data_IF_981568758173
#
_entry.id   IF_981568758173
#
_cell.length_a   1.000
_cell.length_b   1.000
_cell.length_c   1.000
_cell.angle_alpha   90.00
_cell.angle_beta   90.00
_cell.angle_gamma   90.00
#
_symmetry.space_group_name_H-M   'P 1'
#
loop_
_entity.id
_entity.type
_entity.pdbx_description
1 polymer ?
#
# COMPACT_ATOMS: atom_id res chain seq x y z
N UNK A 1 -57.77 -27.07 16.23
CA UNK A 1 -58.55 -27.92 17.46
C UNK A 1 -57.43 -28.22 17.75
N UNK A 2 -56.29 -28.12 18.78
CA UNK A 2 -56.86 -28.43 20.13
C UNK A 2 -56.61 -29.99 20.21
N UNK A 3 -55.86 -30.44 21.60
CA UNK A 3 -55.08 -29.60 22.70
C UNK A 3 -54.12 -31.13 23.11
N UNK A 4 -52.95 -31.01 23.89
CA UNK A 4 -52.72 -31.06 24.99
C UNK A 4 -51.75 -31.05 25.43
N UNK A 5 -50.81 -30.97 26.48
CA UNK A 5 -49.48 -30.84 26.86
C UNK A 5 -49.47 -31.89 27.98
N UNK A 6 -48.09 -32.64 27.98
CA UNK A 6 -47.62 -33.10 29.43
C UNK A 6 -46.39 -32.81 29.96
N UNK A 7 -46.28 -31.96 30.89
CA UNK A 7 -44.88 -31.88 31.43
C UNK A 7 -44.60 -32.22 33.06
N UNK A 8 -43.53 -32.93 33.06
CA UNK A 8 -42.67 -32.88 34.24
C UNK A 8 -41.16 -32.84 34.39
N UNK A 9 -41.11 -31.50 35.30
CA UNK A 9 -40.07 -31.52 35.77
C UNK A 9 -39.13 -32.26 37.11
N UNK A 10 -38.17 -31.95 37.19
CA UNK A 10 -37.59 -31.11 38.23
C UNK A 10 -36.32 -31.72 38.46
N UNK A 11 -35.06 -30.55 39.67
CA UNK A 11 -34.20 -30.80 39.88
C UNK A 11 -32.87 -30.31 39.11
N UNK A 12 -32.17 -28.72 39.22
CA UNK A 12 -31.14 -28.50 39.60
C UNK A 12 -30.49 -29.48 40.23
N UNK A 13 -28.89 -29.39 39.87
CA UNK A 13 -28.01 -29.34 40.39
C UNK A 13 -26.55 -29.14 40.18
N UNK A 14 -26.32 -28.21 40.55
CA UNK A 14 -24.64 -27.28 40.55
C UNK A 14 -23.50 -28.01 41.32
N UNK A 15 -22.88 -28.10 39.98
CA UNK A 15 -20.71 -28.11 41.29
C UNK A 15 -20.24 -27.71 40.35
N UNK A 16 -19.48 -26.70 39.91
CA UNK A 16 -18.46 -25.57 39.52
C UNK A 16 -16.97 -26.20 38.85
N UNK A 17 -16.72 -25.40 38.61
CA UNK A 17 -15.13 -25.66 38.30
C UNK A 17 -14.43 -25.89 36.94
N UNK A 18 -14.00 -25.28 35.82
CA UNK A 18 -13.00 -24.29 36.53
C UNK A 18 -12.80 -24.05 34.60
N UNK A 19 -12.55 -22.96 33.91
CA UNK A 19 -11.81 -22.32 32.92
C UNK A 19 -12.16 -20.29 33.44
N UNK A 20 -10.79 -20.27 33.11
CA UNK A 20 -10.56 -18.96 34.00
C UNK A 20 -10.98 -17.69 32.60
N UNK A 21 -12.15 -16.95 32.82
CA UNK A 21 -12.69 -16.04 32.00
C UNK A 21 -11.85 -14.73 32.43
N UNK A 22 -10.42 -14.49 32.13
CA UNK A 22 -9.49 -13.10 31.86
C UNK A 22 -9.78 -12.48 30.90
N UNK A 23 -11.40 -12.20 30.77
CA UNK A 23 -11.05 -10.99 29.56
C UNK A 23 -12.28 -10.10 30.13
N UNK A 24 -12.01 -9.14 31.34
CA UNK A 24 -12.36 -8.43 31.54
C UNK A 24 -11.05 -6.92 31.27
N UNK A 25 -11.76 -6.34 30.17
CA UNK A 25 -11.80 -5.57 29.84
C UNK A 25 -11.79 -4.45 30.43
N UNK A 26 -10.86 -3.67 31.52
CA UNK A 26 -11.10 -2.61 31.63
C UNK A 26 -11.32 -1.54 30.79
N UNK A 27 -12.92 -0.68 31.11
CA UNK A 27 -13.29 0.25 30.66
C UNK A 27 -12.28 1.57 30.96
N UNK A 28 -10.82 1.38 30.08
CA UNK A 28 -10.19 2.88 30.57
C UNK A 28 -10.80 4.30 29.59
N UNK A 29 -11.52 4.76 30.66
CA UNK A 29 -11.67 6.13 29.98
C UNK A 29 -10.97 6.64 29.38
N UNK A 30 -10.35 7.26 28.88
CA UNK A 30 -9.50 8.29 28.13
C UNK A 30 -8.10 7.98 27.15
N UNK A 31 -8.52 7.70 26.04
CA UNK A 31 -7.63 8.27 24.83
C UNK A 31 -7.77 7.75 23.48
N UNK A 32 -7.96 9.15 22.76
CA UNK A 32 -8.22 9.18 21.03
C UNK A 32 -7.24 8.70 20.46
N UNK A 33 -6.80 7.57 20.07
CA UNK A 33 -5.97 6.82 19.59
C UNK A 33 -5.96 7.00 17.31
N UNK A 34 -4.81 7.32 16.94
CA UNK A 34 -4.58 7.64 16.06
C UNK A 34 -5.76 6.32 15.06
N UNK A 35 -6.55 7.07 13.90
CA UNK A 35 -7.21 6.18 13.36
C UNK A 35 -6.38 5.60 11.87
N UNK A 36 -6.09 4.65 11.52
CA UNK A 36 -5.36 3.93 10.22
C UNK A 36 -6.06 2.77 9.77
N UNK A 37 -6.93 3.01 8.73
CA UNK A 37 -7.96 2.64 7.56
C UNK A 37 -7.49 2.01 6.07
N UNK A 38 -7.74 1.29 5.28
CA UNK A 38 -7.27 1.58 4.04
C UNK A 38 -8.16 2.80 3.29
N UNK A 39 -9.15 3.50 4.55
CA UNK A 39 -10.37 4.64 3.85
C UNK A 39 -9.47 6.00 4.21
N UNK A 40 -9.10 5.71 5.21
CA UNK A 40 -9.02 7.06 6.46
C UNK A 40 -7.68 6.86 7.12
N UNK A 41 -6.92 7.84 6.88
CA UNK A 41 -5.69 8.22 7.83
C UNK A 41 -5.73 9.57 8.33
N UNK A 42 -5.79 9.12 9.62
CA UNK A 42 -5.43 10.17 11.11
C UNK A 42 -4.77 10.26 12.17
N UNK A 43 -3.83 11.32 12.30
CA UNK A 43 -3.12 11.02 13.55
C UNK A 43 -3.89 11.49 14.91
N UNK A 44 -3.75 11.24 15.92
CA UNK A 44 -4.01 11.78 17.45
C UNK A 44 -4.55 13.58 17.37
N UNK A 45 -5.74 13.80 17.68
CA UNK A 45 -5.73 15.28 17.32
C UNK A 45 -5.44 16.30 16.37
N UNK A 46 -5.46 15.24 15.11
CA UNK A 46 -4.84 15.64 13.22
C UNK A 46 -3.55 15.55 13.58
N UNK A 47 -2.37 15.34 14.55
CA UNK A 47 -1.13 14.77 14.31
C UNK A 47 -0.46 14.02 13.51
N UNK A 48 0.88 13.83 14.02
CA UNK A 48 1.65 13.08 13.17
C UNK A 48 1.06 11.46 13.52
N UNK A 49 0.99 10.68 12.21
CA UNK A 49 1.23 9.24 12.61
C UNK A 49 2.53 8.40 13.46
N UNK A 50 2.16 8.06 14.20
CA UNK A 50 2.98 7.16 15.19
C UNK A 50 3.51 5.62 14.47
N UNK A 51 3.85 5.71 13.89
CA UNK A 51 4.44 4.63 13.40
C UNK A 51 5.28 3.41 13.54
N UNK A 52 6.18 3.51 14.84
CA UNK A 52 6.51 2.67 15.79
C UNK A 52 4.99 1.89 16.52
N UNK A 53 4.16 2.31 16.82
CA UNK A 53 2.74 2.32 18.06
C UNK A 53 2.40 1.49 16.67
N UNK A 54 2.05 1.67 15.25
CA UNK A 54 1.05 1.36 14.35
C UNK A 54 1.86 -0.14 14.23
N UNK A 55 3.25 -0.21 14.40
CA UNK A 55 4.01 -1.89 14.07
C UNK A 55 3.54 -2.55 15.29
N UNK A 56 3.56 -2.01 16.82
CA UNK A 56 2.87 -2.65 17.89
C UNK A 56 1.33 -3.38 17.51
N UNK A 57 0.78 -2.49 16.95
CA UNK A 57 -1.14 -2.32 17.02
C UNK A 57 -1.86 -3.14 15.56
N UNK A 58 -0.95 -2.87 14.76
CA UNK A 58 -0.68 -4.01 13.94
C UNK A 58 -0.22 -5.53 13.89
N UNK A 59 1.28 -5.54 14.52
CA UNK A 59 1.76 -7.00 15.07
C UNK A 59 2.26 -7.07 14.33
N UNK A 60 3.02 -6.06 12.98
CA UNK A 60 3.89 -6.19 12.04
C UNK A 60 5.64 -6.26 12.51
N UNK A 61 6.44 -6.56 12.03
CA UNK A 61 7.78 -6.61 12.04
C UNK A 61 8.56 -5.03 11.96
N UNK A 62 9.94 -4.55 12.18
CA UNK A 62 10.63 -3.77 11.78
C UNK A 62 11.74 -3.96 11.02
N UNK A 63 11.46 -3.23 9.88
CA UNK A 63 12.43 -4.02 8.79
C UNK A 63 13.93 -2.88 9.27
N UNK A 64 14.70 -4.23 9.55
CA UNK A 64 16.13 -3.62 9.81
C UNK A 64 17.14 -3.73 9.11
N UNK A 65 18.19 -3.38 9.88
CA UNK A 65 19.25 -2.95 8.46
C UNK A 65 20.04 -4.50 7.86
N UNK A 66 20.06 -5.42 8.94
CA UNK A 66 20.03 -6.98 8.69
C UNK A 66 19.54 -7.45 7.33
N UNK A 67 17.97 -7.28 7.16
CA UNK A 67 17.21 -7.66 6.37
C UNK A 67 17.58 -6.67 4.77
N UNK A 68 18.07 -5.86 5.20
CA UNK A 68 18.26 -4.35 3.82
C UNK A 68 19.70 -4.82 3.03
N UNK A 69 20.74 -5.42 4.41
CA UNK A 69 22.08 -6.36 3.70
C UNK A 69 21.50 -7.25 2.87
N UNK A 70 20.94 -8.23 3.58
CA UNK A 70 20.32 -9.65 2.93
C UNK A 70 20.13 -9.18 1.39
N UNK A 71 19.35 -8.55 1.24
CA UNK A 71 18.53 -8.20 -0.33
C UNK A 71 19.56 -7.37 -1.31
N UNK A 72 20.60 -6.63 -0.78
CA UNK A 72 21.17 -6.40 -1.44
C UNK A 72 22.75 -7.49 -1.86
N UNK A 73 23.21 -8.42 -0.60
CA UNK A 73 23.84 -9.49 -0.97
C UNK A 73 23.01 -10.11 -1.64
N UNK A 74 21.31 -10.70 -1.66
CA UNK A 74 21.09 -12.01 -2.82
C UNK A 74 20.87 -11.78 -3.73
N UNK A 75 20.80 -10.47 -4.20
CA UNK A 75 20.51 -9.58 -5.38
C UNK A 75 21.69 -9.56 -6.73
N UNK A 76 22.55 -8.81 -5.54
CA UNK A 76 23.65 -8.26 -6.11
C UNK A 76 23.64 -6.46 -6.49
N UNK A 77 21.97 -6.02 -5.95
CA UNK A 77 21.81 -4.74 -6.21
C UNK A 77 21.69 -3.99 -4.85
N UNK A 78 22.35 -2.80 -5.29
CA UNK A 78 22.00 -1.67 -4.22
C UNK A 78 20.77 -1.61 -3.31
N UNK A 79 20.71 -1.90 -2.41
CA UNK A 79 19.39 -1.20 -1.64
C UNK A 79 18.90 -0.19 -2.09
N UNK A 80 17.26 0.02 -2.57
CA UNK A 80 16.64 0.54 -3.09
C UNK A 80 16.57 2.09 -2.12
N UNK A 81 16.37 3.48 -2.31
CA UNK A 81 16.43 4.81 -1.57
C UNK A 81 15.54 4.60 -0.54
N UNK A 82 14.56 3.81 -0.25
CA UNK A 82 13.37 3.57 0.34
C UNK A 82 13.41 2.39 1.00
N UNK A 83 14.30 1.58 1.04
CA UNK A 83 15.06 0.85 2.40
C UNK A 83 15.93 1.59 2.97
N UNK A 84 16.90 2.32 2.12
CA UNK A 84 17.99 2.78 3.13
C UNK A 84 17.87 4.28 4.15
N UNK A 85 15.97 4.93 3.69
CA UNK A 85 15.85 5.83 4.44
C UNK A 85 14.38 5.23 5.26
N UNK A 86 14.20 4.05 5.07
CA UNK A 86 12.90 3.82 6.10
C UNK A 86 11.71 4.27 5.49
N UNK A 87 11.75 4.59 4.51
CA UNK A 87 10.33 4.63 3.24
C UNK A 87 9.30 3.27 3.67
N UNK A 88 10.11 2.35 2.81
CA UNK A 88 9.62 1.08 3.72
C UNK A 88 10.16 0.55 5.30
N UNK A 89 9.27 0.79 6.10
CA UNK A 89 9.85 0.18 7.45
C UNK A 89 9.22 -1.06 7.79
N UNK A 90 7.84 -1.44 7.61
CA UNK A 90 7.25 -2.32 8.65
C UNK A 90 7.82 -3.52 7.42
N UNK A 91 7.52 -5.25 7.84
CA UNK A 91 7.28 -6.20 7.24
C UNK A 91 6.59 -7.39 7.72
N UNK A 92 6.22 -8.08 6.97
CA UNK A 92 5.43 -9.14 7.44
C UNK A 92 6.34 -10.89 6.76
N UNK A 93 7.32 -12.00 7.31
CA UNK A 93 7.27 -13.23 6.83
C UNK A 93 8.58 -12.40 5.85
N UNK A 94 9.25 -10.78 5.46
CA UNK A 94 9.84 -11.26 4.91
C UNK A 94 11.41 -11.75 4.33
N UNK A 95 11.98 -12.04 5.64
CA UNK A 95 12.61 -12.98 5.85
C UNK A 95 12.65 -14.49 5.07
N UNK A 96 11.18 -15.30 5.14
CA UNK A 96 10.88 -15.95 4.54
C UNK A 96 10.79 -15.86 3.02
N UNK A 97 10.57 -14.95 2.53
CA UNK A 97 11.08 -14.53 0.86
C UNK A 97 12.72 -15.05 0.81
N UNK A 98 13.25 -13.84 1.48
CA UNK A 98 15.01 -13.90 1.34
C UNK A 98 15.32 -15.34 1.24
N UNK A 99 14.79 -16.52 2.46
CA UNK A 99 15.00 -17.85 2.92
C UNK A 99 14.64 -18.50 1.52
N UNK A 100 13.47 -17.83 1.13
CA UNK A 100 13.01 -19.05 0.02
C UNK A 100 14.10 -18.62 -1.40
N UNK A 101 13.97 -17.35 -1.87
CA UNK A 101 15.10 -17.25 -2.20
C UNK A 101 16.65 -17.46 -2.79
N UNK A 102 17.17 -17.57 -1.26
CA UNK A 102 18.47 -18.28 -1.02
C UNK A 102 18.87 -19.38 -1.35
N UNK A 103 17.76 -20.18 -1.41
CA UNK A 103 17.35 -21.85 -2.12
C UNK A 103 17.09 -21.84 -2.93
N UNK A 104 17.11 -21.09 -4.14
CA UNK A 104 16.69 -20.83 -5.55
C UNK A 104 14.47 -21.61 -5.55
N UNK A 105 13.80 -21.16 -4.49
CA UNK A 105 12.81 -21.23 -3.95
C UNK A 105 11.93 -20.01 -5.38
N UNK A 106 10.49 -20.42 -6.13
CA UNK A 106 10.18 -19.30 -6.42
C UNK A 106 9.24 -18.65 -5.59
N UNK A 107 8.90 -17.23 -5.77
CA UNK A 107 7.84 -16.48 -5.49
C UNK A 107 7.86 -15.47 -6.32
N UNK A 108 6.49 -14.66 -6.35
CA UNK A 108 5.49 -13.71 -7.21
C UNK A 108 5.64 -12.42 -6.32
N UNK A 109 5.41 -10.96 -7.23
CA UNK A 109 4.93 -9.91 -6.48
C UNK A 109 3.44 -9.84 -6.82
N UNK A 110 2.66 -9.23 -5.49
CA UNK A 110 1.87 -8.30 -5.92
C UNK A 110 1.42 -7.19 -5.16
N UNK A 111 0.89 -6.07 -6.39
CA UNK A 111 0.25 -4.54 -5.90
C UNK A 111 -0.55 -5.00 -6.20
N UNK A 112 -1.48 -3.31 -5.93
CA UNK A 112 -2.76 -2.98 -6.14
C UNK A 112 -2.72 -1.39 -6.26
N UNK A 113 -3.87 -1.45 -7.49
CA UNK A 113 -4.47 0.11 -7.53
C UNK A 113 -5.91 0.02 -7.63
N UNK A 114 -6.79 0.77 -6.37
CA UNK A 114 -8.02 1.49 -6.87
C UNK A 114 -8.15 2.69 -7.39
N UNK A 115 -8.40 2.60 -8.97
CA UNK A 115 -8.41 3.68 -9.52
C UNK A 115 -9.29 4.61 -9.43
N UNK A 116 -9.29 5.73 -8.82
CA UNK A 116 -10.48 7.00 -7.86
C UNK A 116 -9.92 8.14 -9.29
N UNK A 117 -8.70 8.18 -10.09
CA UNK A 117 -8.88 9.50 -10.87
C UNK A 117 -8.31 9.24 -12.28
N UNK A 118 -8.26 10.14 -13.12
CA UNK A 118 -7.95 9.87 -14.50
C UNK A 118 -5.91 9.64 -14.64
N UNK A 119 -5.18 10.36 -13.52
CA UNK A 119 -3.59 9.90 -13.25
C UNK A 119 -3.49 9.76 -11.96
N UNK A 120 -2.31 8.92 -12.01
CA UNK A 120 -1.45 8.91 -10.85
C UNK A 120 -0.88 10.21 -10.24
N UNK A 121 -0.69 10.51 -8.32
CA UNK A 121 0.03 11.45 -7.71
C UNK A 121 1.10 10.47 -7.58
N UNK A 122 2.26 11.62 -7.06
CA UNK A 122 3.85 11.26 -6.48
C UNK A 122 3.21 10.01 -5.23
N UNK A 123 2.19 10.21 -4.24
CA UNK A 123 1.80 9.23 -3.87
C UNK A 123 1.80 7.77 -3.89
N UNK A 124 1.21 7.41 -5.26
CA UNK A 124 0.62 6.31 -5.62
C UNK A 124 2.12 6.21 -6.84
N UNK A 125 3.23 6.92 -6.87
CA UNK A 125 4.63 6.13 -7.42
C UNK A 125 5.41 5.20 -6.08
N UNK A 126 5.34 5.70 -5.21
CA UNK A 126 6.42 5.33 -4.13
C UNK A 126 6.47 3.88 -4.19
N UNK A 127 4.67 3.02 -4.46
CA UNK A 127 4.57 1.25 -3.71
C UNK A 127 4.78 1.05 -5.47
N UNK A 128 4.30 1.48 -6.20
CA UNK A 128 5.08 1.00 -7.77
C UNK A 128 6.58 1.05 -8.30
N UNK A 129 7.44 2.22 -7.78
CA UNK A 129 8.65 2.57 -7.92
C UNK A 129 8.87 1.55 -6.93
N UNK A 130 9.14 1.04 -6.02
CA UNK A 130 9.94 0.26 -5.23
C UNK A 130 9.27 -1.39 -5.25
N UNK A 131 8.02 -1.86 -5.75
CA UNK A 131 7.35 -3.30 -6.64
C UNK A 131 8.37 -3.37 -7.99
N UNK A 132 8.45 -1.79 -8.78
CA UNK A 132 9.60 -2.16 -10.18
C UNK A 132 11.04 -2.51 -9.16
N UNK A 133 11.47 -1.99 -8.46
CA UNK A 133 12.68 -1.93 -8.24
C UNK A 133 13.03 -3.60 -7.48
N UNK A 134 11.93 -3.86 -6.86
CA UNK A 134 12.10 -5.62 -6.68
C UNK A 134 11.82 -6.63 -7.55
N UNK A 135 11.29 -6.22 -8.58
CA UNK A 135 10.98 -6.77 -9.52
C UNK A 135 12.63 -6.96 -10.62
N UNK A 136 12.99 -6.01 -10.98
CA UNK A 136 14.35 -5.89 -11.46
C UNK A 136 15.17 -6.94 -10.12
N UNK A 137 15.54 -6.68 -9.22
CA UNK A 137 16.19 -7.08 -8.20
C UNK A 137 15.89 -8.78 -8.17
N UNK A 138 15.12 -9.01 -7.83
CA UNK A 138 14.92 -10.58 -7.54
C UNK A 138 14.50 -11.03 -8.99
N UNK A 139 14.18 -10.68 -10.02
CA UNK A 139 13.66 -11.12 -11.26
C UNK A 139 12.18 -12.12 -11.35
N UNK A 140 11.32 -11.75 -10.26
CA UNK A 140 10.04 -12.37 -10.28
C UNK A 140 9.02 -12.27 -11.20
N UNK A 141 7.99 -12.57 -11.68
CA UNK A 141 6.75 -12.33 -11.93
C UNK A 141 5.94 -11.20 -11.12
N UNK A 142 5.11 -10.39 -11.71
CA UNK A 142 4.28 -9.87 -11.17
C UNK A 142 2.70 -9.27 -11.02
N UNK A 143 2.02 -9.66 -10.34
CA UNK A 143 0.53 -9.48 -10.88
C UNK A 143 -0.04 -8.09 -10.10
N UNK A 144 -0.59 -7.06 -10.53
CA UNK A 144 -1.09 -5.71 -9.95
C UNK A 144 -3.34 -5.77 -10.37
N UNK A 145 -2.66 -5.77 -9.32
CA UNK A 145 -4.75 -5.46 -9.44
C UNK A 145 -5.05 -4.38 -9.43
N UNK A 146 -6.18 -3.73 -10.39
CA UNK A 146 -7.03 -2.66 -10.44
C UNK A 146 -8.25 -2.92 -9.87
N UNK A 147 -8.86 -2.43 -8.87
CA UNK A 147 -9.87 -2.81 -8.06
C UNK A 147 -10.96 -1.49 -8.71
N UNK A 148 -11.47 -1.53 -9.66
CA UNK A 148 -12.58 -0.51 -10.55
C UNK A 148 -13.82 -1.36 -10.40
N UNK A 149 -13.85 -2.58 -9.63
CA UNK A 149 -14.79 -2.89 -8.94
C UNK A 149 -15.15 -2.43 -7.85
N UNK A 150 -14.66 -2.31 -6.78
CA UNK A 150 -13.88 -1.39 -5.61
C UNK A 150 -14.96 0.13 -5.99
N UNK A 151 -13.96 0.80 -6.85
CA UNK A 151 -14.27 1.66 -7.06
C UNK A 151 -15.67 2.54 -7.30
N UNK A 152 -16.32 1.42 -8.01
CA UNK A 152 -17.15 1.41 -8.55
C UNK A 152 -18.37 1.31 -7.25
N UNK A 153 -18.43 0.73 -6.24
CA UNK A 153 -18.94 0.25 -4.71
C UNK A 153 -19.05 1.78 -3.63
N UNK A 154 -17.49 2.24 -3.85
CA UNK A 154 -17.30 3.19 -2.80
C UNK A 154 -17.03 4.60 -3.22
N UNK A 155 -17.62 4.69 -4.85
CA UNK A 155 -17.73 6.29 -5.42
C UNK A 155 -19.12 5.86 -5.82
N UNK A 156 -18.95 7.02 -6.40
CA UNK A 156 -20.82 7.85 -7.15
C UNK A 156 -19.84 7.40 -8.75
N UNK A 157 -19.70 6.36 -9.00
CA UNK A 157 -19.35 6.37 -10.75
C UNK A 157 -19.92 5.32 -11.16
N UNK A 158 -20.35 5.03 -12.26
CA UNK A 158 -20.73 4.13 -13.09
C UNK A 158 -19.60 2.87 -13.56
N UNK A 159 -20.14 1.64 -14.11
CA UNK A 159 -19.11 0.47 -14.63
C UNK A 159 -17.99 0.95 -15.40
N UNK A 160 -18.60 1.88 -15.99
CA UNK A 160 -17.78 2.04 -17.84
C UNK A 160 -17.07 3.40 -17.36
N UNK A 161 -17.20 3.82 -16.33
CA UNK A 161 -15.93 4.76 -15.88
C UNK A 161 -15.00 4.14 -14.94
N UNK A 162 -15.35 3.61 -14.50
CA UNK A 162 -14.58 1.83 -13.95
C UNK A 162 -13.24 1.56 -14.08
N UNK A 163 -13.99 1.17 -15.28
CA UNK A 163 -13.20 0.82 -16.78
C UNK A 163 -12.10 1.26 -17.51
N UNK A 164 -12.60 1.90 -17.96
CA UNK A 164 -11.96 3.70 -18.10
C UNK A 164 -10.88 4.17 -16.92
N UNK A 165 -11.57 4.18 -16.14
CA UNK A 165 -10.25 4.55 -15.26
C UNK A 165 -9.15 3.70 -14.65
N UNK A 166 -9.28 2.59 -14.80
CA UNK A 166 -8.19 0.93 -14.41
C UNK A 166 -7.37 1.26 -15.92
N UNK A 167 -7.92 1.53 -16.90
CA UNK A 167 -7.14 1.54 -18.09
C UNK A 167 -6.38 2.64 -17.88
N UNK A 168 -6.91 3.66 -18.08
CA UNK A 168 -6.12 4.87 -17.68
C UNK A 168 -5.00 4.82 -16.87
N UNK A 169 -5.40 4.12 -15.73
CA UNK A 169 -4.25 3.48 -14.28
C UNK A 169 -3.07 2.68 -14.65
N UNK A 170 -3.69 1.96 -15.70
CA UNK A 170 -2.65 0.79 -16.06
C UNK A 170 -1.49 1.69 -17.08
N UNK A 171 -2.08 2.62 -17.58
CA UNK A 171 -0.91 3.31 -18.41
C UNK A 171 0.12 4.00 -17.79
N UNK A 172 -0.52 4.55 -16.85
CA UNK A 172 0.27 5.32 -15.86
C UNK A 172 1.49 4.20 -15.05
N UNK A 173 1.13 3.05 -14.73
CA UNK A 173 1.30 1.44 -14.24
C UNK A 173 2.66 1.53 -14.59
N UNK A 174 2.32 0.94 -16.55
CA UNK A 174 3.09 0.62 -17.27
C UNK A 174 4.49 2.06 -17.71
N UNK A 175 4.30 2.95 -17.45
CA UNK A 175 5.26 3.79 -17.64
C UNK A 175 5.97 4.23 -16.70
N UNK A 176 5.67 3.38 -15.30
CA UNK A 176 6.96 3.33 -14.20
C UNK A 176 7.89 2.24 -14.68
N UNK A 177 7.77 1.62 -15.76
CA UNK A 177 8.99 0.63 -16.78
C UNK A 177 9.02 -1.18 -16.11
N UNK A 178 7.62 -1.46 -15.68
CA UNK A 178 7.76 -2.78 -15.51
C UNK A 178 7.96 -3.31 -16.62
N UNK A 179 8.52 -4.76 -16.45
CA UNK A 179 8.65 -6.07 -17.83
C UNK A 179 7.41 -6.14 -18.21
N UNK A 180 6.83 -6.40 -19.13
CA UNK A 180 6.16 -6.92 -19.65
C UNK A 180 5.55 -8.63 -20.17
N UNK A 181 7.42 -9.08 -20.09
CA UNK A 181 7.28 -10.69 -19.75
C UNK A 181 7.36 -11.25 -18.93
N UNK A 182 6.94 -10.60 -17.94
CA UNK A 182 6.94 -10.35 -15.89
C UNK A 182 5.77 -10.06 -15.47
N UNK A 183 4.72 -9.69 -15.94
CA UNK A 183 4.26 -8.52 -15.52
C UNK A 183 2.82 -8.62 -15.89
N UNK A 184 1.73 -9.14 -15.19
CA UNK A 184 0.39 -9.52 -15.50
C UNK A 184 -0.88 -7.93 -14.89
N UNK A 185 -1.55 -7.49 -15.28
CA UNK A 185 -2.07 -6.74 -14.38
C UNK A 185 -3.39 -6.36 -14.91
N UNK A 186 -4.36 -6.79 -14.19
CA UNK A 186 -5.69 -7.39 -14.69
C UNK A 186 -6.53 -5.80 -13.54
N UNK A 187 -7.92 -6.16 -14.70
CA UNK A 187 -9.24 -5.35 -14.07
C UNK A 187 -9.93 -6.27 -13.46
N UNK A 188 -10.50 -5.93 -12.05
CA UNK A 188 -11.28 -6.99 -11.48
C UNK A 188 -12.67 -7.64 -12.49
N UNK A 189 -12.79 -6.10 -12.54
CA UNK A 189 -14.42 -6.67 -13.68
C UNK A 189 -14.04 -7.48 -14.71
N UNK A 190 -13.17 -7.86 -15.88
CA UNK A 190 -12.19 -8.60 -16.43
C UNK A 190 -12.10 -9.85 -16.02
N UNK A 191 -11.33 -10.18 -14.86
CA UNK A 191 -10.86 -10.80 -14.55
C UNK A 191 -11.62 -11.93 -13.68
N UNK A 192 -12.59 -11.11 -12.71
CA UNK A 192 -12.51 -12.40 -11.70
C UNK A 192 -13.84 -13.47 -12.14
N UNK A 193 -13.13 -14.33 -12.39
CA UNK A 193 -14.04 -15.49 -12.65
C UNK A 193 -13.23 -17.10 -12.09
N UNK A 194 -13.45 -17.75 -12.85
CA UNK A 194 -12.96 -19.28 -12.89
C UNK A 194 -11.91 -19.31 -11.49
N UNK A 195 -11.06 -19.92 -11.39
CA UNK A 195 -10.07 -20.10 -10.25
C UNK A 195 -9.90 -18.85 -9.24
N UNK A 196 -10.19 -17.82 -9.67
CA UNK A 196 -9.87 -16.82 -9.06
C UNK A 196 -11.10 -16.49 -8.09
N UNK A 197 -12.10 -16.31 -8.14
CA UNK A 197 -13.79 -16.25 -7.70
C UNK A 197 -13.71 -17.68 -6.71
N UNK A 198 -12.90 -18.90 -7.30
CA UNK A 198 -13.01 -20.18 -6.49
C UNK A 198 -11.95 -19.64 -5.24
N UNK A 199 -11.06 -18.91 -5.16
CA UNK A 199 -10.51 -18.44 -4.25
C UNK A 199 -10.92 -17.64 -3.45
N UNK A 200 -11.71 -16.68 -3.58
CA UNK A 200 -13.03 -15.40 -3.23
C UNK A 200 -13.39 -16.68 -2.32
N UNK A 201 -14.25 -17.41 -2.73
CA UNK A 201 -15.55 -17.92 -2.18
C UNK A 201 -14.96 -18.70 -1.24
N UNK A 202 -13.19 -19.48 -1.05
CA UNK A 202 -12.38 -20.39 0.14
C UNK A 202 -12.54 -19.23 1.53
N UNK A 203 -11.95 -17.87 0.83
CA UNK A 203 -11.42 -17.01 1.80
C UNK A 203 -13.05 -16.03 2.52
N UNK A 204 -13.73 -15.85 1.77
CA UNK A 204 -15.07 -15.05 2.26
C UNK A 204 -15.64 -16.75 3.61
N UNK A 205 -15.61 -17.74 2.89
CA UNK A 205 -16.25 -18.52 4.02
C UNK A 205 -15.13 -18.82 5.47
N UNK A 206 -13.69 -18.41 5.20
CA UNK A 206 -12.93 -18.40 6.74
C UNK A 206 -13.15 -17.03 7.82
N UNK A 207 -14.05 -16.23 6.67
CA UNK A 207 -14.16 -14.78 7.40
C UNK A 207 -16.10 -14.44 8.02
N UNK A 208 -16.19 -14.14 9.15
CA UNK A 208 -17.43 -13.87 9.81
C UNK A 208 -17.54 -12.01 8.93
N UNK A 209 -19.33 -11.80 9.43
CA UNK A 209 -18.99 -10.78 8.94
C UNK A 209 -18.83 -10.20 10.38
N UNK A 210 -18.60 -10.54 11.66
CA UNK A 210 -18.07 -9.62 12.79
C UNK A 210 -16.88 -9.34 12.79
N UNK A 211 -15.85 -10.37 11.81
CA UNK A 211 -14.80 -10.15 11.77
C UNK A 211 -14.69 -8.97 10.55
N UNK A 212 -15.41 -9.34 9.76
CA UNK A 212 -15.15 -8.41 8.64
C UNK A 212 -15.40 -6.60 9.56
N UNK A 213 -16.52 -6.54 10.35
CA UNK A 213 -16.80 -5.38 11.03
C UNK A 213 -15.55 -4.63 11.85
N UNK A 214 -15.07 -5.62 12.93
CA UNK A 214 -13.76 -5.26 13.64
C UNK A 214 -12.62 -5.10 12.71
N UNK A 215 -12.62 -5.41 11.35
CA UNK A 215 -11.49 -5.27 10.64
C UNK A 215 -11.36 -3.66 9.96
N UNK A 216 -12.59 -4.07 9.27
CA UNK A 216 -13.00 -2.96 8.19
C UNK A 216 -13.95 -1.73 8.56
N UNK A 217 -14.63 -2.05 9.85
CA UNK A 217 -15.87 -0.57 10.55
C UNK A 217 -17.01 -0.79 9.85
N UNK A 218 -16.85 -2.33 8.95
CA UNK A 218 -18.37 -2.00 8.41
C UNK A 218 -19.39 -1.95 9.28
N UNK A 219 -20.70 -1.35 9.09
CA UNK A 219 -21.92 -1.29 9.43
C UNK A 219 -23.12 -1.99 8.94
N UNK A 220 -24.02 -1.86 9.59
CA UNK A 220 -25.65 -2.57 9.40
C UNK A 220 -25.94 -1.76 8.23
N UNK A 221 -25.79 -0.69 7.69
CA UNK A 221 -26.10 0.46 6.28
C UNK A 221 -25.25 -0.20 5.04
N UNK A 222 -24.38 -0.35 5.46
CA UNK A 222 -22.96 -0.90 4.40
C UNK A 222 -23.74 -1.71 3.37
N UNK A 223 -23.80 -1.46 2.10
CA UNK A 223 -24.29 -2.33 1.17
C UNK A 223 -23.62 -3.66 0.83
N UNK A 224 -24.45 -4.94 0.95
CA UNK A 224 -23.75 -6.12 1.03
C UNK A 224 -21.56 -6.28 -0.40
N UNK A 225 -22.19 -5.23 -1.37
CA UNK A 225 -21.12 -5.11 -2.27
C UNK A 225 -19.95 -5.28 -1.44
N UNK A 226 -19.75 -3.91 -0.51
CA UNK A 226 -18.74 -3.88 0.11
C UNK A 226 -18.17 -4.58 1.26
N UNK A 227 -19.05 -5.27 1.89
CA UNK A 227 -19.12 -6.42 3.12
C UNK A 227 -18.24 -7.64 2.07
N UNK A 228 -18.73 -8.07 0.71
CA UNK A 228 -18.08 -9.08 -0.28
C UNK A 228 -16.73 -8.74 -0.91
N UNK A 229 -16.42 -7.26 -0.88
CA UNK A 229 -14.90 -6.71 -1.25
C UNK A 229 -13.53 -7.19 -0.69
N UNK A 230 -13.56 -7.93 0.62
CA UNK A 230 -12.62 -8.32 1.00
C UNK A 230 -11.49 -9.75 0.41
N UNK A 231 -12.72 -10.55 0.30
CA UNK A 231 -11.66 -11.56 -0.35
C UNK A 231 -11.38 -11.00 -2.19
N UNK A 232 -12.12 -10.36 -2.76
CA UNK A 232 -11.48 -10.14 -4.03
C UNK A 232 -10.07 -9.72 -3.55
N UNK A 233 -9.72 -8.63 -2.73
CA UNK A 233 -8.29 -8.20 -2.86
C UNK A 233 -7.41 -9.21 -2.34
N UNK A 234 -7.97 -10.02 -1.16
CA UNK A 234 -7.08 -10.89 -1.05
C UNK A 234 -6.70 -12.21 -1.65
N UNK A 235 -7.49 -12.53 -2.93
CA UNK A 235 -7.47 -13.80 -3.95
C UNK A 235 -6.16 -13.57 -4.44
N UNK A 236 -5.49 -12.42 -5.31
CA UNK A 236 -4.74 -12.52 -5.67
C UNK A 236 -3.06 -12.86 -4.73
N UNK A 237 -3.43 -13.09 -3.76
CA UNK A 237 -2.19 -13.23 -2.33
C UNK A 237 -1.92 -15.15 -2.79
N UNK A 238 -2.73 -15.57 -3.38
CA UNK A 238 -2.41 -17.24 -3.85
C UNK A 238 -2.44 -17.18 -5.42
N UNK A 239 -0.99 -18.50 -5.61
CA UNK A 239 -1.07 -18.48 -7.16
C UNK A 239 -2.02 -18.90 -7.80
N UNK A 240 -3.06 -19.97 -7.05
CA UNK A 240 -4.20 -20.86 -8.18
C UNK A 240 -4.83 -19.54 -8.46
N UNK A 241 -5.23 -18.82 -8.23
CA UNK A 241 -5.61 -17.50 -9.10
C UNK A 241 -5.56 -16.86 -10.15
N UNK A 242 -4.07 -17.25 -10.56
CA UNK A 242 -3.69 -16.78 -11.78
C UNK A 242 -2.96 -18.36 -11.88
N UNK A 243 -3.74 -19.12 -12.91
CA UNK A 243 -3.92 -20.68 -13.20
C UNK A 243 -2.77 -20.47 -14.83
N UNK A 244 -2.72 -19.46 -15.15
CA UNK A 244 -2.40 -19.26 -16.81
C UNK A 244 -0.84 -18.95 -15.94
N UNK A 245 -0.05 -18.48 -15.05
CA UNK A 245 1.05 -18.31 -14.37
C UNK A 245 1.38 -19.31 -13.61
N UNK A 246 0.84 -19.76 -13.11
CA UNK A 246 1.58 -20.74 -11.85
C UNK A 246 0.75 -22.63 -11.93
N UNK A 247 -0.26 -22.74 -13.08
CA UNK A 247 -1.04 -23.76 -13.26
C UNK A 247 -1.63 -23.56 -11.59
N UNK A 248 -1.91 -25.18 -11.23
CA UNK A 248 -2.41 -25.54 -9.58
C UNK A 248 -1.21 -25.48 -8.66
N UNK A 249 -0.18 -24.90 -8.86
CA UNK A 249 0.35 -24.79 -7.63
C UNK A 249 0.16 -24.24 -6.48
N UNK A 250 0.32 -24.82 -5.36
CA UNK A 250 0.10 -23.73 -3.89
C UNK A 250 1.30 -23.04 -2.95
N UNK A 251 2.92 -23.90 -3.91
CA UNK A 251 3.85 -23.54 -2.95
C UNK A 251 4.36 -22.42 -3.04
N UNK A 252 3.84 -21.51 -4.04
CA UNK A 252 4.61 -20.14 -4.63
C UNK A 252 4.41 -18.96 -3.68
N UNK A 253 5.54 -18.72 -3.34
CA UNK A 253 5.19 -17.43 -2.30
C UNK A 253 4.75 -16.55 -2.85
N UNK A 254 3.97 -15.25 -2.01
CA UNK A 254 3.60 -13.73 -2.06
C UNK A 254 4.18 -12.38 -1.36
N UNK A 255 5.08 -11.68 -2.03
CA UNK A 255 5.34 -10.91 -1.30
C UNK A 255 4.41 -9.47 -1.66
N UNK A 256 3.70 -8.71 -1.25
CA UNK A 256 2.87 -7.41 -1.42
C UNK A 256 3.77 -6.38 -0.95
N UNK A 257 4.75 -5.38 -1.42
CA UNK A 257 4.87 -4.31 -1.35
C UNK A 257 3.51 -3.43 -1.45
N UNK A 258 2.84 -2.65 -0.36
CA UNK A 258 2.12 -2.22 0.16
C UNK A 258 2.31 -0.96 0.94
N UNK A 259 1.66 0.59 0.97
CA UNK A 259 1.62 1.62 2.36
C UNK A 259 0.56 0.29 3.59
N UNK A 260 1.21 0.86 4.43
CA UNK A 260 0.68 0.35 5.88
C UNK A 260 -1.12 -0.06 6.06
N UNK A 261 -1.58 1.24 5.78
CA UNK A 261 -3.28 0.95 5.52
C UNK A 261 -3.53 -0.03 4.88
N UNK A 262 -2.77 -1.20 3.65
CA UNK A 262 -3.57 -2.02 3.39
C UNK A 262 -3.10 -3.66 4.51
N UNK A 263 -2.73 -3.27 5.10
CA UNK A 263 -2.01 -4.17 5.92
C UNK A 263 -3.58 -4.95 6.25
N UNK A 264 -4.76 -4.36 7.18
CA UNK A 264 -5.79 -4.85 7.57
C UNK A 264 -6.63 -6.09 6.70
N UNK A 265 -6.20 -5.85 5.13
CA UNK A 265 -6.92 -6.80 4.24
C UNK A 265 -5.67 -8.12 3.91
N UNK A 266 -4.61 -8.01 4.30
CA UNK A 266 -3.59 -8.61 4.40
C UNK A 266 -3.66 -9.82 5.34
N UNK A 267 -3.81 -8.93 6.59
CA UNK A 267 -3.92 -9.23 8.15
C UNK A 267 -4.60 -10.79 8.12
N UNK A 268 -6.28 -10.09 7.74
CA UNK A 268 -7.23 -11.37 7.19
C UNK A 268 -6.61 -12.51 6.16
N UNK A 269 -6.13 -12.14 5.20
CA UNK A 269 -5.77 -12.77 4.23
C UNK A 269 -4.92 -13.89 4.74
N UNK A 270 -3.71 -13.66 5.76
CA UNK A 270 -3.21 -14.67 6.52
C UNK A 270 -3.44 -15.39 7.41
N UNK A 271 -4.60 -15.02 7.92
CA UNK A 271 -5.75 -15.79 9.12
C UNK A 271 -6.26 -16.82 7.93
N UNK A 272 -6.74 -16.47 7.00
CA UNK A 272 -7.57 -17.71 6.38
C UNK A 272 -6.19 -18.49 5.35
N UNK A 273 -5.29 -17.93 4.80
CA UNK A 273 -4.26 -18.87 4.15
C UNK A 273 -4.29 -20.14 4.37
N UNK A 274 -3.98 -20.54 5.58
CA UNK A 274 -3.56 -21.60 6.49
C UNK A 274 -4.88 -22.76 6.37
N UNK A 275 -6.02 -22.50 7.04
CA UNK A 275 -7.32 -22.90 6.95
C UNK A 275 -7.48 -23.34 5.38
N UNK A 276 -7.16 -22.52 4.47
CA UNK A 276 -7.33 -23.22 2.92
C UNK A 276 -6.27 -24.19 2.08
N UNK A 277 -5.55 -24.41 2.77
CA UNK A 277 -4.19 -24.92 2.32
C UNK A 277 -2.84 -24.27 1.94
N UNK A 278 -3.07 -22.56 1.82
CA UNK A 278 -1.82 -21.43 1.38
C UNK A 278 -0.76 -21.32 2.04
N UNK A 279 0.14 -21.25 1.48
CA UNK A 279 1.28 -20.37 2.25
C UNK A 279 0.42 -19.06 2.38
N UNK A 280 1.05 -18.11 4.03
CA UNK A 280 0.61 -16.75 4.10
C UNK A 280 1.61 -15.66 3.04
N UNK A 281 0.44 -14.81 2.31
CA UNK A 281 1.57 -13.77 1.97
C UNK A 281 2.42 -13.00 3.00
N UNK A 282 4.01 -12.56 2.37
CA UNK A 282 4.90 -11.85 2.73
C UNK A 282 4.45 -10.59 2.28
N UNK A 283 4.71 -9.40 3.68
CA UNK A 283 4.28 -7.87 3.49
C UNK A 283 5.81 -7.31 3.50
N UNK A 284 5.78 -6.15 3.16
CA UNK A 284 6.71 -5.01 2.70
C UNK A 284 6.03 -3.96 3.08
N UNK A 285 5.85 -2.79 3.75
CA UNK A 285 5.21 -1.69 4.04
C UNK A 285 6.19 -0.29 4.53
N UNK A 286 5.10 0.58 3.62
CA UNK A 286 5.72 1.97 3.24
C UNK A 286 5.10 2.98 4.48
N UNK A 287 5.51 3.77 4.82
CA UNK A 287 4.93 5.31 5.45
C UNK A 287 3.90 5.59 4.17
N UNK A 288 3.44 6.50 4.43
CA UNK A 288 2.13 7.57 4.36
C UNK A 288 2.78 8.35 3.72
N UNK A 289 2.64 8.84 2.14
CA UNK A 289 3.65 9.78 1.59
C UNK A 289 2.48 11.38 2.07
N UNK A 290 3.78 12.20 2.37
CA UNK A 290 2.57 13.20 3.13
C UNK A 290 2.22 14.20 1.92
N UNK A 291 0.93 14.60 2.60
CA UNK A 291 0.19 16.15 1.53
C UNK A 291 0.88 17.22 1.58
N UNK A 292 1.15 17.80 0.45
CA UNK A 292 1.56 19.25 0.54
C UNK A 292 1.44 20.23 1.65
N UNK A 293 0.16 20.47 2.39
CA UNK A 293 -0.14 21.08 3.64
C UNK A 293 0.43 20.39 4.84
N UNK A 294 0.50 19.33 4.82
CA UNK A 294 1.68 18.90 6.49
C UNK A 294 1.14 16.86 6.38
N UNK A 295 1.26 16.64 7.76
CA UNK A 295 1.29 15.26 7.87
C UNK A 295 0.13 15.24 8.27
N UNK A 296 -0.69 15.62 8.77
CA UNK A 296 -2.42 15.68 9.42
C UNK A 296 -3.43 15.01 8.77
N UNK A 297 -2.82 14.39 7.08
CA UNK A 297 -3.43 13.64 5.97
C UNK A 297 -2.78 13.10 5.19
N UNK A 298 -3.92 12.13 4.36
CA UNK A 298 -3.36 11.15 3.28
C UNK A 298 -3.32 12.25 2.05
N UNK A 299 -2.12 12.33 0.60
CA UNK A 299 -2.78 13.11 -0.43
C UNK A 299 -4.53 12.52 -0.89
N UNK A 300 -5.39 13.29 -0.93
CA UNK A 300 -6.39 12.84 -1.13
C UNK A 300 -6.32 13.14 -3.09
N UNK A 301 -7.17 12.75 -4.14
CA UNK A 301 -7.40 13.09 -5.17
C UNK A 301 -8.64 13.94 -5.50
N UNK A 302 -9.17 13.85 -4.62
CA UNK A 302 -10.55 14.84 -4.40
C UNK A 302 -10.25 16.79 -4.23
N UNK A 303 -8.80 17.07 -3.94
CA UNK A 303 -8.08 18.13 -3.48
C UNK A 303 -7.01 18.20 -4.14
N UNK A 304 -7.51 18.71 -5.25
CA UNK A 304 -6.11 19.20 -6.66
C UNK A 304 -5.08 20.11 -6.14
N UNK A 305 -4.81 20.59 -4.93
CA UNK A 305 -4.14 21.50 -4.46
C UNK A 305 -3.54 20.77 -3.54
N UNK A 306 -3.64 19.32 -3.07
CA UNK A 306 -2.90 18.60 -1.87
C UNK A 306 -1.95 17.77 -2.40
N UNK A 307 -1.69 17.49 -4.16
CA UNK A 307 -0.88 16.77 -4.28
C UNK A 307 -0.38 17.39 -5.79
N UNK A 308 0.55 16.84 -6.25
CA UNK A 308 1.16 17.20 -7.67
C UNK A 308 1.33 15.66 -8.01
N UNK A 309 0.06 15.79 -9.05
CA UNK A 309 -0.21 14.82 -10.21
C UNK A 309 1.34 14.34 -11.74
N UNK A 310 1.46 13.20 -11.77
CA UNK A 310 2.02 12.50 -12.65
C UNK A 310 2.35 13.65 -14.13
N UNK A 311 1.22 13.68 -14.35
CA UNK A 311 0.17 15.13 -15.47
C UNK A 311 0.92 16.13 -15.30
N UNK A 312 1.02 16.52 -13.86
CA UNK A 312 1.18 18.34 -14.03
C UNK A 312 2.24 18.91 -14.52
N UNK A 313 2.09 19.93 -15.34
CA UNK A 313 3.35 20.60 -16.14
C UNK A 313 4.44 21.45 -14.89
N UNK A 314 5.71 21.09 -15.21
CA UNK A 314 6.43 22.37 -14.81
C UNK A 314 6.03 23.38 -14.14
N UNK A 315 5.57 24.08 -14.34
CA UNK A 315 4.88 25.31 -14.11
C UNK A 315 3.90 25.33 -12.89
N UNK A 316 2.79 23.96 -13.07
CA UNK A 316 2.08 23.64 -11.68
C UNK A 316 2.67 23.26 -10.83
N UNK A 317 4.25 22.24 -11.11
CA UNK A 317 4.96 21.62 -9.54
C UNK A 317 5.06 22.69 -9.17
N UNK A 318 6.14 24.09 -9.73
CA UNK A 318 6.22 25.58 -9.24
C UNK A 318 5.19 25.96 -8.33
N UNK A 319 4.38 26.07 -8.95
CA UNK A 319 3.08 26.65 -8.36
C UNK A 319 2.98 26.03 -7.08
N UNK A 320 2.67 24.78 -7.27
CA UNK A 320 2.30 24.12 -6.27
C UNK A 320 3.48 23.67 -5.17
N UNK A 321 4.40 23.36 -4.67
CA UNK A 321 5.60 23.65 -4.17
C UNK A 321 6.03 24.83 -3.41
N UNK A 322 5.78 25.95 -4.36
CA UNK A 322 6.05 27.03 -3.86
C UNK A 322 4.91 27.71 -2.66
N UNK A 323 3.52 27.55 -3.39
CA UNK A 323 2.62 28.09 -2.38
C UNK A 323 1.64 27.15 -1.47
N UNK A 324 2.22 25.77 -1.77
CA UNK A 324 1.07 24.95 -0.67
C UNK A 324 2.40 24.06 -0.04
N UNK A 325 3.35 23.94 -0.27
CA UNK A 325 4.36 23.03 0.58
C UNK A 325 4.86 23.53 1.71
N UNK A 326 3.85 22.85 2.95
CA UNK A 326 4.10 23.10 4.57
C UNK A 326 5.85 23.19 4.84
N UNK A 327 6.72 24.63 5.34
CA UNK A 327 7.66 24.57 5.90
C UNK A 327 7.88 24.51 7.14
N UNK A 328 8.81 24.06 7.24
CA UNK A 328 9.70 24.10 8.79
C UNK A 328 10.60 24.80 8.83
N UNK A 329 11.00 25.92 7.94
CA UNK A 329 11.72 27.16 8.15
C UNK A 329 11.20 28.18 8.74
N UNK A 330 12.04 29.27 9.17
CA UNK A 330 11.61 30.33 10.31
C UNK A 330 10.89 31.55 9.58
N UNK A 331 9.77 31.98 9.82
CA UNK A 331 8.82 33.16 8.89
C UNK A 331 9.84 34.21 8.60
N UNK A 332 10.76 35.06 9.15
CA UNK A 332 11.63 35.79 8.68
C UNK A 332 13.09 34.95 8.28
N UNK A 333 14.17 35.63 7.34
CA UNK A 333 15.64 35.33 7.17
C UNK A 333 16.13 35.57 8.28
N UNK A 334 16.04 36.40 9.06
CA UNK A 334 16.78 37.03 10.56
C UNK A 334 17.00 35.58 11.35
N UNK A 335 15.21 34.95 11.73
CA UNK A 335 14.66 34.13 12.85
C UNK A 335 15.37 32.55 12.21
N UNK A 336 15.82 32.73 10.80
CA UNK A 336 15.81 31.18 10.19
C UNK A 336 16.80 31.01 10.11
N UNK A 337 17.90 31.84 9.96
CA UNK A 337 19.50 31.70 10.36
C UNK A 337 19.89 31.62 11.58
N UNK A 338 19.21 32.40 12.66
CA UNK A 338 19.29 32.04 13.82
C UNK A 338 19.12 31.14 14.32
N UNK A 339 17.50 30.05 14.18
CA UNK A 339 17.34 29.28 14.48
C UNK A 339 17.42 27.56 14.12
N UNK A 340 17.67 27.96 12.09
CA UNK A 340 17.15 27.05 11.27
C UNK A 340 16.07 26.39 11.22
N UNK A 341 15.67 25.49 10.65
CA UNK A 341 14.46 24.68 10.24
C UNK A 341 13.96 23.50 11.05
N UNK A 342 12.85 23.10 11.14
CA UNK A 342 12.62 21.86 11.75
C UNK A 342 12.31 20.78 10.59
N UNK A 343 13.01 20.14 10.77
CA UNK A 343 13.27 19.30 9.28
C UNK A 343 11.90 18.10 9.54
N UNK A 344 11.55 17.84 10.65
CA UNK A 344 10.39 17.25 11.13
C UNK A 344 9.08 17.44 10.53
N UNK A 345 8.86 18.62 10.10
CA UNK A 345 7.75 19.10 10.06
C UNK A 345 7.76 19.56 8.43
N UNK A 346 9.14 19.63 7.70
CA UNK A 346 9.28 20.42 6.22
C UNK A 346 8.97 19.30 5.23
N UNK A 347 8.22 19.79 4.43
CA UNK A 347 7.37 19.08 3.39
C UNK A 347 8.33 18.75 2.49
N UNK A 348 8.72 20.28 1.83
CA UNK A 348 10.28 20.19 0.93
C UNK A 348 11.51 19.01 1.23
N UNK A 349 11.93 18.78 2.56
CA UNK A 349 12.47 17.65 2.92
C UNK A 349 12.31 16.39 3.17
N UNK A 350 11.17 15.95 3.48
CA UNK A 350 10.58 15.08 3.12
C UNK A 350 10.61 14.69 1.85
N UNK A 351 9.50 15.00 0.77
CA UNK A 351 9.52 15.21 -0.92
C UNK A 351 10.93 14.80 -1.10
N UNK A 352 12.01 15.39 -0.88
CA UNK A 352 13.38 15.36 -1.12
C UNK A 352 13.99 13.55 -0.81
N UNK A 353 13.46 13.16 0.65
CA UNK A 353 14.05 11.87 1.14
C UNK A 353 13.23 11.10 0.43
N UNK A 354 12.47 10.86 -0.44
CA UNK A 354 11.64 10.24 -1.41
C UNK A 354 11.98 9.99 -2.66
N UNK A 355 12.61 11.19 -3.21
CA UNK A 355 12.69 11.33 -4.51
C UNK A 355 14.36 11.78 -5.05
N UNK A 356 14.80 12.50 -3.98
CA UNK A 356 16.49 12.63 -4.28
C UNK A 356 17.77 11.46 -4.61
N UNK A 357 17.63 10.79 -5.24
CA UNK A 357 18.40 9.52 -5.31
C UNK A 357 19.75 9.46 -4.64
N UNK A 358 20.84 11.04 -4.43
CA UNK A 358 21.80 11.22 -4.00
C UNK A 358 21.29 11.09 -2.25
N UNK A 359 22.35 10.34 -1.49
CA UNK A 359 21.98 10.29 -0.06
C UNK A 359 23.09 11.44 0.56
N UNK A 360 24.12 11.76 0.04
CA UNK A 360 25.29 12.82 0.38
C UNK A 360 24.84 14.16 0.18
N UNK A 361 23.66 14.36 -1.54
CA UNK A 361 22.92 15.94 -1.17
C UNK A 361 22.13 15.66 -0.55
N UNK A 362 21.43 14.83 0.04
CA UNK A 362 20.29 14.98 0.99
C UNK A 362 20.56 15.27 2.33
N UNK A 363 21.53 14.38 3.02
CA UNK A 363 22.20 14.53 3.93
C UNK A 363 22.14 16.45 3.98
N UNK A 364 23.64 16.53 3.24
CA UNK A 364 23.83 17.72 2.72
C UNK A 364 22.72 18.92 3.26
N UNK A 365 21.53 18.86 2.52
CA UNK A 365 20.83 19.71 2.70
C UNK A 365 19.89 19.46 4.03
N UNK A 366 19.92 18.58 4.45
CA UNK A 366 18.96 18.71 5.93
C UNK A 366 20.09 19.15 6.91
N UNK A 367 21.99 18.83 7.34
CA UNK A 367 22.14 19.54 7.78
C UNK A 367 22.38 21.33 7.56
N UNK A 368 22.34 21.57 6.17
CA UNK A 368 22.52 23.30 5.77
C UNK A 368 21.21 24.36 6.00
N UNK A 369 19.98 23.18 6.15
CA UNK A 369 18.85 24.14 6.19
C UNK A 369 18.45 23.83 7.78
N UNK A 370 18.61 22.52 8.38
CA UNK A 370 18.58 22.56 9.91
C UNK A 370 19.61 23.17 10.52
N UNK A 371 20.61 24.34 10.06
CA UNK A 371 21.57 24.97 10.52
C UNK A 371 20.84 26.77 10.23
N UNK A 372 19.96 26.76 9.41
CA UNK A 372 19.51 27.80 8.83
C UNK A 372 20.72 28.74 7.71
N UNK A 373 21.23 27.99 7.39
CA UNK A 373 22.86 28.22 6.16
C UNK A 373 21.86 28.83 4.70
N UNK A 374 21.18 27.53 4.34
CA UNK A 374 20.08 26.98 3.46
C UNK A 374 18.94 27.77 3.54
N UNK A 375 18.27 28.25 2.76
CA UNK A 375 17.12 29.26 2.73
C UNK A 375 15.51 28.55 2.05
N UNK A 376 14.85 28.05 2.89
CA UNK A 376 13.36 27.48 2.41
C UNK A 376 13.68 27.31 0.62
N UNK A 377 13.61 28.46 0.35
CA UNK A 377 13.29 29.01 -1.18
C UNK A 377 14.42 27.86 -1.96
N UNK A 378 15.66 27.77 -1.34
CA UNK A 378 16.64 26.68 -1.78
C UNK A 378 16.06 25.47 -2.06
N UNK A 379 15.75 24.73 -0.81
CA UNK A 379 15.78 23.31 -0.56
C UNK A 379 14.10 23.52 -1.92
N UNK A 380 13.36 24.15 -1.98
CA UNK A 380 11.91 24.27 -2.37
C UNK A 380 12.34 24.48 -4.14
N UNK A 381 13.40 25.08 -4.63
CA UNK A 381 13.71 25.58 -5.75
C UNK A 381 14.71 23.88 -6.08
N UNK A 382 15.35 22.83 -5.04
CA UNK A 382 15.83 22.18 -5.19
C UNK A 382 14.89 20.68 -5.95
N UNK A 383 13.55 21.14 -4.44
CA UNK A 383 12.78 19.78 -5.07
C UNK A 383 12.17 19.96 -6.32
N UNK A 384 11.74 21.15 -6.80
CA UNK A 384 11.12 21.39 -7.83
C UNK A 384 12.05 21.08 -9.27
N UNK A 385 13.47 21.13 -9.20
CA UNK A 385 14.18 20.33 -10.52
C UNK A 385 14.05 18.83 -10.59
N UNK A 386 14.39 18.27 -9.19
CA UNK A 386 14.18 16.44 -9.01
C UNK A 386 12.41 16.25 -8.95
N UNK A 387 11.74 16.99 -8.48
CA UNK A 387 10.49 16.52 -9.02
C UNK A 387 9.66 17.02 -10.41
N UNK A 388 10.20 18.13 -11.01
CA UNK A 388 9.88 18.33 -12.69
C UNK A 388 10.70 17.12 -13.74
N UNK A 389 11.77 16.86 -13.11
CA UNK A 389 12.67 15.68 -13.63
C UNK A 389 11.96 14.47 -13.72
N UNK A 390 11.31 14.00 -12.83
CA UNK A 390 10.69 12.86 -12.30
C UNK A 390 9.85 12.86 -13.48
N UNK A 391 8.94 14.26 -13.03
CA UNK A 391 7.41 13.90 -13.75
C UNK A 391 7.35 13.55 -15.49
N UNK A 392 8.19 15.12 -16.13
CA UNK A 392 8.67 14.86 -17.37
C UNK A 392 9.13 13.41 -17.83
N UNK A 393 9.78 12.93 -17.45
CA UNK A 393 10.44 11.40 -17.45
C UNK A 393 9.31 10.62 -17.55
N UNK A 394 8.23 10.62 -16.60
CA UNK A 394 7.32 9.72 -16.47
C UNK A 394 6.04 9.99 -17.46
N UNK A 395 6.17 11.22 -17.79
CA UNK A 395 5.06 11.70 -19.13
C UNK A 395 5.46 11.25 -19.99
N UNK A 396 7.07 11.57 -20.41
CA UNK A 396 7.65 10.71 -21.46
C UNK A 396 7.47 9.06 -21.67
N UNK A 397 7.76 8.48 -20.92
CA UNK A 397 7.58 7.07 -20.83
C UNK A 397 6.36 6.60 -21.37
N UNK A 398 4.84 7.26 -20.40
CA UNK A 398 3.61 7.09 -20.56
C UNK A 398 2.83 7.73 -21.90
N UNK A 399 3.58 8.45 -22.77
CA UNK A 399 3.56 9.49 -24.52
C UNK A 399 3.92 8.26 -24.96
N UNK A 400 4.94 6.94 -24.60
CA UNK A 400 5.06 5.55 -25.53
C UNK A 400 3.80 4.46 -25.46
N UNK A 401 2.80 4.80 -24.90
CA UNK A 401 2.39 3.05 -23.65
C UNK A 401 1.45 3.41 -25.24
N UNK A 402 1.16 2.36 -25.80
CA UNK A 402 0.10 2.02 -26.80
C UNK A 402 -0.79 1.70 -26.37
N UNK A 403 -2.11 2.03 -26.66
CA UNK A 403 -3.56 0.77 -26.35
C UNK A 403 -3.10 -0.72 -26.77
N UNK A 404 -2.50 -1.16 -27.33
CA UNK A 404 -1.73 -2.42 -27.98
C UNK A 404 -0.71 -3.33 -26.24
N UNK A 405 -0.23 -2.02 -26.06
CA UNK A 405 0.79 -2.13 -24.69
C UNK A 405 -0.23 -2.73 -23.76
N UNK A 406 -0.89 -1.60 -23.57
CA UNK A 406 -2.10 -1.73 -22.35
C UNK A 406 -2.93 -3.25 -22.06
N UNK A 407 -3.20 -3.58 -23.61
CA UNK A 407 -4.08 -4.84 -24.03
C UNK A 407 -2.99 -5.79 -23.58
N UNK A 408 -1.63 -6.31 -24.46
CA UNK A 408 -0.55 -6.83 -23.55
C UNK A 408 0.08 -7.54 -22.26
N UNK A 409 -0.34 -6.29 -21.63
CA UNK A 409 0.12 -6.24 -19.95
C UNK A 409 -1.28 -6.86 -19.23
N UNK A 410 -2.82 -6.53 -19.79
CA UNK A 410 -3.45 -7.21 -19.46
C UNK A 410 -4.09 -8.27 -20.29
N UNK A 411 -3.99 -8.94 -21.20
CA UNK A 411 -3.79 -10.13 -21.25
C UNK A 411 -3.27 -11.37 -20.60
N UNK A 412 -4.59 -12.76 -20.57
CA UNK A 412 -4.15 -13.62 -19.59
C UNK A 412 -3.37 -14.31 -21.08
N UNK A 413 -2.06 -14.33 -20.19
CA UNK A 413 -1.05 -15.20 -21.14
C UNK A 413 -0.14 -15.76 -20.45
N UNK A 414 0.58 -17.39 -20.66
CA UNK A 414 1.82 -17.39 -20.16
C UNK A 414 2.51 -16.61 -20.00
N UNK A 415 3.35 -16.53 -19.10
CA UNK A 415 4.83 -15.70 -18.93
C UNK A 415 6.04 -16.89 -19.01
N UNK A 416 6.71 -17.49 -20.01
CA UNK A 416 7.24 -18.51 -20.30
C UNK A 416 8.75 -18.41 -18.91
N UNK A 417 8.99 -16.93 -19.27
CA UNK A 417 10.33 -16.48 -19.28
C UNK A 417 10.44 -15.62 -17.48
N UNK A 418 9.03 -15.85 -16.79
CA UNK A 418 9.11 -14.76 -15.46
C UNK A 418 10.01 -14.89 -14.86
N UNK A 419 10.92 -15.81 -14.82
CA UNK A 419 11.61 -15.97 -13.23
C UNK A 419 12.99 -15.97 -13.80
N UNK A 420 13.85 -15.37 -15.06
CA UNK A 420 15.24 -15.40 -15.60
C UNK A 420 15.44 -15.86 -16.66
#
# INVERSE_FOLDING_TARGET
>A
MEESESGRGVASATISNGIDDGANGVVAEGDEEQVVTPWEVAGKDGGKIDYDKLIVQFGCQKLNQNLIDRVERLTGKPAHPFLRRGVFFAHREFDKILDAYEKGEEFYLYTGRGPSSDALHLGHLVPFMFTKYLQDAFKVPLVIQLTDDEKCMWKDISIERSQYLARENAKDIIACGFDISRTFIFSDFDYVGGDFYKNMVRIAKCVTFNQARGIFGFVGEDHIGKVSFPPVQAAPSFPTSFPHLFGQRKDVRCLIPCAIDQDPYFRMTRDAAPRIGYLKPALIESLFFPALQGESGKMSASDTSTAIYVTDTPKQIITKINRYAFSGGGDTVEKHRKYGANLEVDIPVKYLSFFLDDDAELERIRKEYGAGRMLTGEVKQRLIEVLTALVVRHQKARAGVTEEMVDAFMAVRPLPNMYG
#
